data_IF_786549071620
#
_entry.id   IF_786549071620
#
_cell.length_a   1.000
_cell.length_b   1.000
_cell.length_c   1.000
_cell.angle_alpha   90.00
_cell.angle_beta   90.00
_cell.angle_gamma   90.00
#
_symmetry.space_group_name_H-M   'P 1'
#
loop_
_entity.id
_entity.type
_entity.pdbx_description
1 polymer ?
#
# COMPACT_ATOMS: atom_id res chain seq x y z
N UNK A 1 -10.85 19.34 -22.04
CA UNK A 1 -10.61 18.35 -21.34
C UNK A 1 -11.41 16.95 -21.75
N UNK A 2 -10.48 15.81 -22.27
CA UNK A 2 -10.73 14.63 -22.18
C UNK A 2 -10.63 13.39 -21.19
N UNK A 3 -11.93 13.05 -21.16
CA UNK A 3 -11.84 11.50 -20.01
C UNK A 3 -11.84 10.75 -20.86
N UNK A 4 -10.60 9.19 -20.52
CA UNK A 4 -11.01 8.23 -21.03
C UNK A 4 -11.60 7.31 -20.30
N UNK A 5 -12.41 6.51 -20.33
CA UNK A 5 -12.69 5.14 -19.90
C UNK A 5 -12.01 4.06 -19.67
N UNK A 6 -11.55 3.42 -18.58
CA UNK A 6 -10.75 2.15 -18.94
C UNK A 6 -12.06 1.09 -18.27
N UNK A 7 -12.52 -0.28 -19.17
CA UNK A 7 -12.90 -1.20 -18.48
C UNK A 7 -12.01 -2.15 -18.05
N UNK A 8 -11.90 -2.07 -16.63
CA UNK A 8 -10.54 -2.93 -16.17
C UNK A 8 -11.26 -3.64 -14.43
N UNK A 9 -10.80 -4.80 -14.97
CA UNK A 9 -11.22 -5.32 -12.77
C UNK A 9 -10.18 -4.49 -12.19
N UNK A 10 -10.87 -4.41 -11.14
CA UNK A 10 -9.99 -3.73 -10.26
C UNK A 10 -9.93 -4.68 -8.95
N UNK A 11 -8.71 -5.58 -8.67
CA UNK A 11 -8.27 -6.89 -7.79
C UNK A 11 -8.74 -6.18 -6.27
N UNK A 12 -9.14 -5.31 -5.98
CA UNK A 12 -9.72 -5.02 -4.46
C UNK A 12 -10.46 -3.83 -4.64
N UNK A 13 -11.26 -3.38 -3.45
CA UNK A 13 -12.05 -2.49 -3.39
C UNK A 13 -10.82 -1.41 -1.93
N UNK A 14 -10.76 -0.17 -2.79
CA UNK A 14 -9.66 0.62 -2.81
C UNK A 14 -10.27 1.18 -1.47
N UNK A 15 -9.18 1.45 -0.32
CA UNK A 15 -9.92 2.22 0.60
C UNK A 15 -10.05 3.54 0.94
N UNK A 16 -11.10 4.43 1.10
CA UNK A 16 -11.09 5.79 0.96
C UNK A 16 -10.17 6.38 1.78
N UNK A 17 -9.64 6.05 3.36
CA UNK A 17 -8.56 6.59 3.92
C UNK A 17 -7.27 5.90 3.00
N UNK A 18 -6.98 5.77 2.68
CA UNK A 18 -5.51 4.95 0.96
C UNK A 18 -5.03 6.49 1.48
N UNK A 19 -3.82 6.36 1.05
CA UNK A 19 -2.65 7.46 0.28
C UNK A 19 -2.95 6.97 -0.66
N UNK A 20 -1.97 7.32 -1.80
CA UNK A 20 -1.38 7.30 -3.12
C UNK A 20 -0.13 7.45 -3.06
N UNK A 21 0.80 6.43 -3.34
CA UNK A 21 2.47 6.40 -3.78
C UNK A 21 2.45 6.20 -5.04
N UNK A 22 3.23 7.15 -5.80
CA UNK A 22 3.67 6.88 -7.00
C UNK A 22 5.21 6.13 -6.92
N UNK A 23 5.27 5.30 -7.89
CA UNK A 23 6.31 4.64 -7.73
C UNK A 23 6.67 4.20 -9.08
N UNK A 24 7.85 4.21 -9.89
CA UNK A 24 8.11 3.83 -11.64
C UNK A 24 7.09 3.61 -12.52
N UNK A 25 6.12 4.49 -12.46
CA UNK A 25 5.12 4.74 -13.24
C UNK A 25 3.70 4.10 -12.67
N UNK A 26 3.83 3.49 -11.37
CA UNK A 26 3.07 3.22 -10.90
C UNK A 26 2.26 3.93 -9.86
N UNK A 27 0.54 4.19 -9.99
CA UNK A 27 0.26 4.22 -8.44
C UNK A 27 -0.21 3.40 -7.40
N UNK A 28 -0.19 3.44 -6.16
CA UNK A 28 -0.43 2.38 -5.60
C UNK A 28 -1.29 2.77 -4.28
N UNK A 29 -2.41 1.72 -3.64
CA UNK A 29 -3.20 2.25 -3.28
C UNK A 29 -2.88 1.00 -1.79
N UNK A 30 -3.91 0.80 -0.98
CA UNK A 30 -4.42 -0.27 0.21
C UNK A 30 -5.69 -0.22 -0.27
N UNK A 31 -6.18 -1.53 -0.38
CA UNK A 31 -7.37 -2.19 -0.67
C UNK A 31 -7.88 -3.01 -0.12
N UNK A 32 -8.82 -3.79 0.13
CA UNK A 32 -9.20 -4.88 0.38
C UNK A 32 -10.00 -6.15 -0.46
N UNK A 33 -9.68 -7.18 -0.43
CA UNK A 33 -10.38 -8.40 -1.20
C UNK A 33 -11.92 -8.35 -0.79
N UNK A 34 -13.04 -9.41 -1.00
CA UNK A 34 -13.97 -9.82 -0.66
C UNK A 34 -14.05 -10.85 0.51
N UNK A 35 -12.75 -11.58 0.49
CA UNK A 35 -12.58 -11.86 1.89
C UNK A 35 -11.56 -11.75 2.93
N UNK A 36 -12.19 -10.30 3.22
CA UNK A 36 -11.37 -9.13 3.83
C UNK A 36 -9.52 -9.28 3.81
N UNK A 37 -8.97 -9.93 2.84
CA UNK A 37 -7.35 -9.94 2.63
C UNK A 37 -7.24 -8.73 2.51
N UNK A 38 -5.96 -7.73 3.22
CA UNK A 38 -5.46 -6.87 2.82
C UNK A 38 -4.57 -6.78 1.95
N UNK A 39 -4.61 -5.97 0.38
CA UNK A 39 -3.64 -6.09 -0.98
C UNK A 39 -3.18 -4.40 -0.86
N UNK A 40 -1.93 -4.03 -1.75
CA UNK A 40 -1.71 -3.11 -2.38
C UNK A 40 -2.36 -3.29 -4.07
N UNK A 41 -2.96 -2.85 -3.85
CA UNK A 41 -3.24 -2.28 -5.15
C UNK A 41 -2.53 -1.38 -6.14
N UNK A 42 -2.37 -2.15 -7.37
CA UNK A 42 -1.35 -0.69 -8.23
C UNK A 42 -1.96 -0.91 -9.71
N UNK A 43 -2.23 0.37 -10.30
CA UNK A 43 -2.30 0.76 -11.37
C UNK A 43 -1.12 1.45 -12.31
N UNK A 44 -0.91 0.50 -13.32
CA UNK A 44 0.11 0.41 -14.01
C UNK A 44 -0.18 2.34 -15.30
N UNK A 45 0.74 2.97 -14.66
CA UNK A 45 0.38 4.68 -16.28
C UNK A 45 1.01 4.10 -17.61
N UNK A 46 1.64 3.02 -18.00
CA UNK A 46 1.94 2.56 -19.14
C UNK A 46 0.96 1.91 -20.02
N UNK A 47 0.86 0.56 -19.59
CA UNK A 47 0.23 -0.50 -19.76
C UNK A 47 -1.44 -0.68 -19.98
N UNK A 48 -1.82 0.59 -18.63
CA UNK A 48 -3.11 0.94 -18.49
C UNK A 48 -3.83 -0.09 -17.67
N UNK A 49 -3.02 -1.32 -16.77
CA UNK A 49 -3.66 -2.39 -16.04
C UNK A 49 -3.71 -1.68 -14.43
N UNK A 50 -4.42 -3.02 -13.59
CA UNK A 50 -4.72 -3.19 -12.57
C UNK A 50 -3.73 -4.57 -12.27
N UNK A 51 -2.82 -4.42 -11.06
CA UNK A 51 -2.27 -5.18 -10.15
C UNK A 51 -2.38 -5.16 -9.00
N UNK A 52 -1.62 -6.45 -8.16
CA UNK A 52 -2.06 -6.12 -6.33
C UNK A 52 -0.31 -7.02 -6.00
N UNK A 53 -0.31 -6.39 -4.96
CA UNK A 53 1.02 -6.73 -4.16
C UNK A 53 0.11 -7.32 -2.34
N UNK A 54 0.69 -8.60 -2.11
CA UNK A 54 0.34 -8.97 -1.10
C UNK A 54 1.14 -8.81 0.11
N UNK A 55 0.99 -8.45 1.22
CA UNK A 55 1.72 -7.72 2.50
C UNK A 55 1.63 -8.64 3.39
N UNK A 56 3.24 -8.25 4.18
CA UNK A 56 3.41 -9.59 5.07
C UNK A 56 2.15 -9.55 5.91
N UNK A 57 2.29 -10.54 7.01
CA UNK A 57 0.84 -11.47 7.82
C UNK A 57 1.26 -10.54 9.19
N UNK A 58 2.57 -10.24 9.12
CA UNK A 58 3.03 -9.39 10.38
C UNK A 58 2.04 -8.19 10.87
N UNK A 59 2.04 -7.95 9.62
CA UNK A 59 1.14 -6.32 8.80
C UNK A 59 -0.42 -6.29 9.61
N UNK A 60 -0.92 -7.24 9.18
CA UNK A 60 -2.39 -7.83 9.15
C UNK A 60 -3.20 -7.25 10.76
N UNK A 61 -2.54 -7.21 12.08
CA UNK A 61 -2.97 -6.90 13.38
C UNK A 61 -2.81 -5.45 13.44
N UNK A 62 -2.18 -4.71 12.97
CA UNK A 62 -1.98 -2.86 13.01
C UNK A 62 -3.01 -2.20 12.01
N UNK A 63 -3.92 -1.92 12.92
CA UNK A 63 -5.75 -1.34 11.94
C UNK A 63 -5.23 0.07 10.98
N UNK A 64 -3.96 0.83 11.65
CA UNK A 64 -3.54 2.03 10.60
C UNK A 64 -2.53 2.15 9.69
N UNK A 65 -2.86 2.62 8.77
CA UNK A 65 -1.70 2.21 7.38
C UNK A 65 -1.78 3.28 6.42
N UNK A 66 -0.57 4.02 6.00
CA UNK A 66 -0.09 5.18 4.72
C UNK A 66 0.83 4.57 4.19
N UNK A 67 0.82 4.04 2.85
CA UNK A 67 1.52 3.74 1.74
C UNK A 67 2.36 5.44 1.24
N UNK A 68 3.27 5.29 0.76
CA UNK A 68 4.06 6.63 0.53
C UNK A 68 5.92 5.72 -0.35
N UNK A 69 6.42 6.91 -0.72
CA UNK A 69 8.06 6.47 -1.58
C UNK A 69 8.89 7.31 -0.81
N UNK A 70 9.71 6.61 0.00
CA UNK A 70 10.42 6.73 0.62
C UNK A 70 12.05 6.43 -0.05
N UNK A 71 12.79 7.44 -0.41
CA UNK A 71 14.57 7.25 -0.88
C UNK A 71 14.31 5.65 -2.41
N UNK A 72 12.79 6.45 -3.25
CA UNK A 72 12.81 5.41 -3.93
C UNK A 72 12.28 4.06 -3.76
N UNK A 73 11.58 4.18 -2.92
CA UNK A 73 10.98 2.59 -2.51
C UNK A 73 9.94 2.25 -1.81
N UNK A 74 9.16 1.62 -2.39
CA UNK A 74 7.35 1.80 -1.96
C UNK A 74 7.58 1.28 -0.33
N UNK A 75 7.21 2.03 0.75
CA UNK A 75 7.10 2.26 1.92
C UNK A 75 5.75 1.93 2.15
N UNK A 76 5.84 1.96 3.89
CA UNK A 76 4.25 1.67 4.90
C UNK A 76 4.73 2.49 5.96
N UNK A 77 4.05 3.10 6.20
CA UNK A 77 3.93 3.33 7.66
C UNK A 77 2.86 2.95 8.30
N UNK A 78 3.38 2.35 9.87
CA UNK A 78 2.08 1.39 10.46
C UNK A 78 2.05 2.14 11.77
N UNK A 79 0.99 1.77 12.29
CA UNK A 79 0.69 2.48 13.63
C UNK A 79 -0.42 2.60 14.44
N UNK A 80 -0.87 2.36 15.32
CA UNK A 80 -2.15 1.71 16.39
C UNK A 80 -2.33 3.28 16.84
N UNK A 81 -3.65 3.27 16.91
CA UNK A 81 -4.12 4.83 17.51
C UNK A 81 -4.78 4.31 18.56
N UNK A 82 -3.88 4.20 20.26
CA UNK A 82 -4.32 3.35 20.98
C UNK A 82 -4.55 5.01 22.21
N UNK A 83 -5.67 4.65 22.69
CA UNK A 83 -5.95 6.30 23.68
C UNK A 83 -4.92 6.08 24.58
N UNK A 84 -3.84 5.73 25.14
CA UNK A 84 -2.88 5.86 26.57
C UNK A 84 -2.31 5.88 26.37
N UNK A 85 -1.63 5.32 25.03
CA UNK A 85 -0.17 5.18 24.78
C UNK A 85 0.46 5.61 23.77
N UNK A 86 1.79 6.04 24.28
CA UNK A 86 2.85 6.67 22.98
C UNK A 86 2.69 5.89 21.29
N UNK A 87 2.34 7.03 20.76
CA UNK A 87 1.70 6.19 19.37
C UNK A 87 3.37 6.09 18.48
N UNK A 88 3.49 4.87 18.16
CA UNK A 88 4.28 4.67 17.70
C UNK A 88 4.17 4.10 16.26
N UNK A 89 5.11 5.17 15.38
CA UNK A 89 5.11 5.00 14.07
C UNK A 89 6.35 4.02 13.41
N UNK A 90 6.06 2.32 12.91
CA UNK A 90 6.60 1.82 12.10
C UNK A 90 6.47 2.29 10.66
N UNK A 91 7.94 2.14 10.08
CA UNK A 91 8.61 2.38 8.20
C UNK A 91 9.01 1.56 8.27
N UNK A 92 8.05 1.10 7.04
CA UNK A 92 8.66 -0.51 6.61
C UNK A 92 9.08 0.32 5.05
N UNK A 93 9.95 -0.50 4.75
CA UNK A 93 10.24 -0.38 3.15
C UNK A 93 10.38 -1.64 2.36
N UNK A 94 10.06 -1.84 1.47
CA UNK A 94 9.59 -2.80 0.07
C UNK A 94 11.11 -2.60 -0.39
N UNK A 95 12.41 -3.34 -0.19
CA UNK A 95 13.56 -3.25 -0.37
C UNK A 95 13.37 -3.86 -2.60
N UNK A 96 12.99 -4.99 -2.52
CA UNK A 96 12.39 -5.42 -3.54
C UNK A 96 11.36 -5.06 -4.13
N UNK A 97 10.98 -4.81 -5.35
CA UNK A 97 9.81 -4.30 -5.86
C UNK A 97 9.12 -5.29 -5.67
N UNK A 98 7.90 -5.23 -5.71
CA UNK A 98 6.64 -6.55 -6.06
C UNK A 98 6.54 -7.53 -5.34
N UNK A 99 8.02 -7.72 -3.84
CA UNK A 99 7.99 -9.12 -3.29
C UNK A 99 7.79 -8.73 -2.19
N UNK A 100 6.87 -9.61 -1.49
CA UNK A 100 6.40 -9.79 -0.35
C UNK A 100 7.52 -10.06 0.77
N UNK A 101 8.06 -10.46 0.51
CA UNK A 101 9.36 -11.37 1.76
C UNK A 101 10.69 -10.14 1.65
N UNK A 102 10.55 -9.09 0.97
CA UNK A 102 11.17 -8.14 0.98
C UNK A 102 11.00 -6.80 1.96
N UNK A 103 9.89 -6.93 2.38
CA UNK A 103 9.19 -5.56 2.88
C UNK A 103 10.21 -5.92 4.86
N UNK A 104 10.67 -4.72 4.93
CA UNK A 104 11.82 -4.59 5.96
C UNK A 104 11.64 -3.44 6.81
N UNK A 105 11.59 -3.33 7.81
CA UNK A 105 11.27 -2.35 9.16
C UNK A 105 12.14 -1.78 9.33
N UNK A 106 12.58 -0.14 8.93
CA UNK A 106 14.27 0.68 8.65
C UNK A 106 13.58 1.63 10.14
N UNK A 107 12.74 2.15 10.69
CA UNK A 107 12.28 3.11 11.36
C UNK A 107 11.14 2.64 12.30
N UNK A 108 11.55 3.50 13.78
CA UNK A 108 10.32 3.42 14.85
C UNK A 108 10.49 4.57 15.03
N UNK A 109 9.18 5.20 15.04
CA UNK A 109 9.09 6.99 15.67
C UNK A 109 7.75 7.18 16.60
#
# INVERSE_FOLDING_TARGET
>A
NSWKEIEVAVPGMICETSSTACLNGFLHWMAYRKDYEQIIVSFDLGDEVFCHITIPDSFKFKINRKLLVLKESLSMIVYSIEEEMNTCFDIWVMTEYGDQESWTKKFTV
#
